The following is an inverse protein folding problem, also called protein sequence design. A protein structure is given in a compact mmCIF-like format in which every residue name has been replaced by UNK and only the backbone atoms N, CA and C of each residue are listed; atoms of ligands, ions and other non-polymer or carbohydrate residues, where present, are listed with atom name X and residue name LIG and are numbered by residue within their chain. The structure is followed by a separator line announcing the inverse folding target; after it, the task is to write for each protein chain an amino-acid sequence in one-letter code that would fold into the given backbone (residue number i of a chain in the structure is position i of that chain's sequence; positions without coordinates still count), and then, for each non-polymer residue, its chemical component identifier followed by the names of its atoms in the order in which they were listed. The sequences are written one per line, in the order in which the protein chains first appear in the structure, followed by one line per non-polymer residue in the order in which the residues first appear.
data_IF_470104853064
#
_entry.id   IF_470104853064
#
_cell.length_a   1.000
_cell.length_b   1.000
_cell.length_c   1.000
_cell.angle_alpha   90.00
_cell.angle_beta   90.00
_cell.angle_gamma   90.00
#
_symmetry.space_group_name_H-M   'P 1'
#
loop_
_entity.id
_entity.type
_entity.pdbx_description
1 polymer ?
#
# COMPACT_ATOMS: atom_id res chain seq x y z
N UNK A 1 1.30 -24.83 7.30
CA UNK A 1 1.40 -24.06 6.73
C UNK A 1 0.66 -22.77 6.13
N UNK A 2 -0.18 -21.87 6.84
CA UNK A 2 -1.12 -21.24 6.60
C UNK A 2 -0.38 -19.98 5.31
N UNK A 3 -0.38 -20.48 4.04
CA UNK A 3 -0.05 -19.26 3.57
C UNK A 3 -1.00 -17.94 3.20
N UNK A 4 -0.64 -17.45 3.96
CA UNK A 4 -1.84 -15.87 3.81
C UNK A 4 -1.15 -15.43 2.91
N UNK A 5 -2.36 -15.43 1.75
CA UNK A 5 -2.10 -14.56 0.53
C UNK A 5 -1.59 -13.03 1.10
N UNK A 6 -0.29 -12.21 0.86
CA UNK A 6 0.18 -11.09 1.01
C UNK A 6 -0.39 -10.44 0.06
N UNK A 7 -1.35 -9.55 0.10
CA UNK A 7 -2.32 -8.30 -0.75
C UNK A 7 -0.81 -7.80 -1.66
N UNK A 8 -1.44 -7.77 -2.98
CA UNK A 8 -0.17 -6.65 -3.84
C UNK A 8 0.44 -5.68 -3.86
N UNK A 9 -0.64 -5.23 -2.85
CA UNK A 9 0.06 -3.57 -1.94
C UNK A 9 1.05 -3.84 -0.92
N UNK A 10 0.81 -5.00 -0.10
CA UNK A 10 2.04 -5.63 0.61
C UNK A 10 3.56 -6.05 -0.05
N UNK A 11 2.95 -6.78 -0.83
CA UNK A 11 4.14 -7.46 -1.98
C UNK A 11 5.28 -6.18 -2.63
N UNK A 12 4.00 -5.19 -3.21
CA UNK A 12 5.42 -3.92 -3.86
C UNK A 12 5.86 -3.50 -2.67
N UNK A 13 5.28 -2.73 -1.27
CA UNK A 13 5.81 -2.28 -0.13
C UNK A 13 7.21 -3.05 -0.15
N UNK A 14 7.08 -4.70 -0.33
CA UNK A 14 7.89 -5.46 0.74
C UNK A 14 9.66 -5.32 -0.42
N UNK A 15 9.03 -5.34 -1.39
CA UNK A 15 10.05 -5.17 -2.86
C UNK A 15 10.56 -3.62 -3.05
N UNK A 16 10.40 -2.84 -2.18
CA UNK A 16 11.31 -1.78 -1.61
C UNK A 16 12.62 -1.70 -1.27
N UNK A 17 13.71 -1.46 -1.97
CA UNK A 17 14.73 -1.84 -1.50
C UNK A 17 15.24 -1.17 0.20
N UNK A 18 15.54 -2.00 0.47
CA UNK A 18 16.08 -1.45 2.75
C UNK A 18 17.50 -0.47 2.77
N UNK A 19 17.95 -0.41 1.73
CA UNK A 19 19.37 0.54 2.04
C UNK A 19 18.58 2.16 0.89
N UNK A 20 18.16 3.11 1.66
CA UNK A 20 18.43 4.29 1.00
C UNK A 20 18.21 5.30 2.34
N UNK A 21 18.75 6.30 2.20
CA UNK A 21 19.06 7.29 3.26
C UNK A 21 17.61 8.07 3.64
N UNK A 22 16.98 7.44 3.00
CA UNK A 22 15.20 8.03 3.49
C UNK A 22 14.71 6.95 3.24
N UNK A 23 14.13 6.06 4.21
CA UNK A 23 13.62 4.67 4.65
C UNK A 23 12.36 4.92 3.53
N UNK A 24 12.71 4.01 2.16
CA UNK A 24 11.88 4.27 1.02
C UNK A 24 10.49 3.81 1.06
N UNK A 25 10.58 2.76 2.32
CA UNK A 25 8.93 2.12 2.92
C UNK A 25 8.04 3.61 3.32
N UNK A 26 8.77 4.44 3.74
CA UNK A 26 7.72 5.64 4.54
C UNK A 26 8.04 6.75 3.36
N UNK A 27 8.63 6.26 2.29
CA UNK A 27 8.53 7.83 0.81
C UNK A 27 7.20 6.75 0.45
N UNK A 28 6.99 5.77 0.42
CA UNK A 28 5.78 5.19 -0.14
C UNK A 28 4.88 5.33 -0.09
N UNK A 29 4.65 5.01 1.97
CA UNK A 29 3.65 5.55 2.62
C UNK A 29 3.23 6.92 2.16
N UNK A 30 3.80 7.87 2.44
CA UNK A 30 3.57 9.29 2.53
C UNK A 30 3.08 9.73 0.87
N UNK A 31 3.84 9.05 0.24
CA UNK A 31 3.41 9.44 -1.24
C UNK A 31 2.08 9.03 -1.67
N UNK A 32 1.69 7.62 -1.29
CA UNK A 32 0.02 6.83 -1.38
C UNK A 32 -0.83 7.79 -0.45
N UNK A 33 -0.17 8.28 1.07
CA UNK A 33 -1.61 9.16 1.96
C UNK A 33 -1.65 10.38 1.63
N UNK A 34 -0.95 11.09 0.82
CA UNK A 34 -0.58 12.41 0.36
C UNK A 34 -1.61 12.28 -1.34
N UNK A 35 -1.36 11.15 -1.89
CA UNK A 35 -2.60 10.88 -3.30
C UNK A 35 -3.71 11.10 -2.84
N UNK A 36 -3.92 9.96 -1.99
CA UNK A 36 -5.32 9.93 -1.50
C UNK A 36 -5.77 10.99 -0.36
N UNK A 37 -5.26 11.74 0.28
CA UNK A 37 -5.30 12.82 1.11
C UNK A 37 -5.81 12.09 2.26
N UNK A 38 -5.02 10.96 3.13
CA UNK A 38 -4.98 10.28 4.13
C UNK A 38 -4.07 10.55 5.09
N UNK A 39 -3.82 9.77 6.20
CA UNK A 39 -2.97 10.54 7.06
C UNK A 39 -1.90 8.85 6.80
N UNK A 40 -0.36 9.03 7.45
CA UNK A 40 0.24 7.73 6.98
C UNK A 40 -0.40 6.59 7.55
N UNK A 41 -0.50 6.81 8.75
CA UNK A 41 -0.91 5.43 9.26
C UNK A 41 -2.04 4.97 8.99
N UNK A 42 -2.95 5.27 8.40
CA UNK A 42 -3.87 4.84 7.65
C UNK A 42 -3.65 4.06 6.66
N UNK A 43 -2.24 4.24 5.98
CA UNK A 43 -1.70 3.75 4.86
C UNK A 43 -0.98 2.01 5.29
N UNK A 44 -0.40 2.57 6.69
CA UNK A 44 0.39 1.54 7.40
C UNK A 44 -1.02 0.64 7.79
N UNK A 45 -2.26 1.03 8.43
CA UNK A 45 -2.88 -0.31 8.68
C UNK A 45 -3.17 -0.81 7.28
N UNK A 46 -3.52 -0.47 6.12
CA UNK A 46 -3.66 -1.30 4.83
C UNK A 46 -2.63 -2.42 4.88
N UNK A 47 -1.52 -1.70 4.41
CA UNK A 47 -0.21 -2.68 4.85
C UNK A 47 -0.71 -3.97 5.63
N UNK A 48 -0.62 -3.50 6.46
CA UNK A 48 -0.98 -4.60 8.00
C UNK A 48 -2.26 -5.09 7.60
N UNK A 49 -2.63 -4.96 6.73
CA UNK A 49 -4.01 -5.93 6.76
C UNK A 49 -5.47 -5.71 8.04
N UNK A 50 -5.25 -4.16 8.20
CA UNK A 50 -6.00 -4.32 9.83
C UNK A 50 -7.18 -3.39 8.98
N UNK A 51 -6.97 -2.83 8.21
CA UNK A 51 -8.40 -1.90 7.48
C UNK A 51 -8.32 -2.50 5.99
N UNK A 52 -9.48 -1.59 5.20
CA UNK A 52 -9.54 -1.39 4.06
C UNK A 52 -9.75 -0.01 3.41
N UNK A 53 -9.24 0.02 2.29
CA UNK A 53 -9.19 1.56 2.19
C UNK A 53 -10.80 1.38 0.99
N UNK A 54 -11.65 2.57 1.03
CA UNK A 54 -12.65 2.99 0.72
C UNK A 54 -12.47 2.57 -1.00
N UNK A 55 -13.59 1.89 -1.67
CA UNK A 55 -13.41 1.95 -3.00
C UNK A 55 -12.97 3.23 -4.01
N UNK A 56 -12.89 4.66 -3.66
CA UNK A 56 -12.49 5.70 -4.14
C UNK A 56 -10.98 5.56 -4.04
N UNK A 57 -10.44 5.25 -3.30
CA UNK A 57 -9.28 5.43 -2.47
C UNK A 57 -8.35 4.50 -3.10
N UNK A 58 -9.14 3.17 -2.99
CA UNK A 58 -8.43 2.33 -3.71
C UNK A 58 -8.17 2.35 -5.40
N UNK A 59 -9.55 2.57 -5.90
CA UNK A 59 -9.67 3.09 -7.34
C UNK A 59 -8.19 4.40 -7.64
N UNK A 60 -7.90 5.14 -7.26
CA UNK A 60 -6.86 5.85 -7.12
C UNK A 60 -5.48 5.53 -6.77
N UNK A 61 -5.50 4.58 -6.06
CA UNK A 61 -4.15 3.99 -5.73
C UNK A 61 -3.95 2.82 -6.68
N UNK A 62 -4.81 2.13 -7.33
CA UNK A 62 -4.64 1.17 -8.32
C UNK A 62 -4.25 1.56 -9.57
N UNK A 63 -5.14 2.84 -9.58
CA UNK A 63 -4.50 3.68 -10.98
C UNK A 63 -3.23 4.50 -11.17
N UNK A 64 -2.19 4.99 -9.58
CA UNK A 64 -1.26 4.95 -9.82
C UNK A 64 -0.20 3.85 -9.76
N UNK A 65 -0.43 2.71 -8.95
CA UNK A 65 0.59 1.75 -9.10
C UNK A 65 0.02 1.13 -10.32
N UNK A 66 -0.62 1.04 -11.63
CA UNK A 66 -1.37 0.37 -12.68
C UNK A 66 -1.49 -1.59 -12.12
N UNK A 67 -2.20 -1.47 -11.08
CA UNK A 67 -2.30 -2.56 -11.03
C UNK A 67 -4.00 -2.79 -10.27
N UNK A 68 -4.82 -3.80 -10.54
CA UNK A 68 -6.53 -3.55 -10.55
C UNK A 68 -6.48 -4.13 -8.86
N UNK A 69 -7.63 -3.36 -9.04
CA UNK A 69 -8.42 -2.91 -7.00
C UNK A 69 -8.00 -4.27 -6.35
N UNK A 70 -8.67 -4.67 -7.39
CA UNK A 70 -9.39 -6.59 -6.69
C UNK A 70 -7.74 -7.38 -6.41
N UNK A 71 -6.46 -7.17 -6.84
CA UNK A 71 -6.00 -7.68 -6.36
C UNK A 71 -5.03 -6.97 -5.74
N UNK A 72 -4.78 -5.66 -5.60
CA UNK A 72 -4.66 -4.39 -4.53
C UNK A 72 -4.18 -4.94 -3.32
N UNK A 73 -5.49 -4.80 -3.26
CA UNK A 73 -6.10 -5.36 -1.34
C UNK A 73 -6.90 -6.64 -1.26
N UNK A 74 -6.82 -7.78 -2.24
CA UNK A 74 -7.53 -9.02 -2.12
C UNK A 74 -6.27 -10.28 -1.44
#
# INVERSE_FOLDING_TARGET
MEQKKKTKFRQIYDALPSKAPIAPKSAFVKEIAKLVKVHEVTVRCWIAGTQKPDALKTSIIAKHLGVPENELFS
#
